data_IF_690063143769
#
_entry.id   IF_690063143769
#
_cell.length_a   1.000
_cell.length_b   1.000
_cell.length_c   1.000
_cell.angle_alpha   90.00
_cell.angle_beta   90.00
_cell.angle_gamma   90.00
#
_symmetry.space_group_name_H-M   'P 1'
#
loop_
_entity.id
_entity.type
_entity.pdbx_description
1 polymer ?
#
# COMPACT_ATOMS: atom_id res chain seq x y z
N UNK A 1 -5.76 -32.11 -30.06
CA UNK A 1 -4.77 -31.59 -29.05
C UNK A 1 -5.66 -31.40 -27.57
N UNK A 2 -4.95 -32.20 -26.70
CA UNK A 2 -5.64 -32.32 -25.28
C UNK A 2 -6.01 -31.14 -25.05
N UNK A 3 -7.42 -30.46 -24.27
CA UNK A 3 -7.68 -29.50 -24.12
C UNK A 3 -6.77 -28.59 -22.89
N UNK A 4 -6.75 -29.84 -22.11
CA UNK A 4 -5.52 -29.31 -20.78
C UNK A 4 -4.22 -28.88 -20.80
N UNK A 5 -3.48 -29.50 -21.93
CA UNK A 5 -2.55 -28.89 -22.93
C UNK A 5 -3.06 -27.48 -23.29
N UNK A 6 -3.65 -27.47 -23.99
CA UNK A 6 -3.81 -25.84 -24.52
C UNK A 6 -4.52 -24.85 -24.11
N UNK A 7 -5.04 -24.96 -22.48
CA UNK A 7 -5.05 -24.39 -21.50
C UNK A 7 -4.36 -24.17 -20.72
N UNK A 8 -3.21 -25.02 -20.66
CA UNK A 8 -1.67 -24.47 -19.92
C UNK A 8 -1.00 -23.40 -21.40
N UNK A 9 -1.08 -23.64 -22.38
CA UNK A 9 -0.61 -23.09 -23.27
C UNK A 9 -0.75 -21.77 -23.59
N UNK A 10 -2.05 -21.56 -23.57
CA UNK A 10 -2.76 -20.37 -23.54
C UNK A 10 -2.40 -19.36 -21.94
N UNK A 11 -2.13 -20.07 -20.90
CA UNK A 11 -1.57 -19.61 -19.98
C UNK A 11 0.03 -19.00 -19.89
N UNK A 12 0.56 -20.04 -20.76
CA UNK A 12 2.33 -19.65 -20.60
C UNK A 12 2.05 -18.24 -21.45
N UNK A 13 1.48 -18.27 -22.69
CA UNK A 13 0.95 -17.13 -23.45
C UNK A 13 0.58 -15.69 -23.02
N UNK A 14 -0.13 -15.44 -21.79
CA UNK A 14 -0.16 -14.36 -21.06
C UNK A 14 0.53 -14.22 -19.98
N UNK A 15 1.23 -15.29 -19.28
CA UNK A 15 2.41 -14.43 -18.69
C UNK A 15 3.63 -14.18 -19.42
N UNK A 16 3.71 -14.42 -20.39
CA UNK A 16 4.80 -14.04 -21.09
C UNK A 16 4.05 -12.67 -21.99
N UNK A 17 3.00 -12.09 -21.88
CA UNK A 17 2.94 -10.86 -22.67
C UNK A 17 2.04 -11.06 -23.77
N UNK A 18 2.53 -12.59 -24.85
CA UNK A 18 2.15 -12.72 -25.92
C UNK A 18 0.43 -12.64 -25.87
N UNK A 19 -0.40 -11.92 -25.62
CA UNK A 19 -1.70 -11.58 -26.00
C UNK A 19 -2.67 -12.30 -27.04
N UNK A 20 -1.91 -11.93 -28.27
CA UNK A 20 -2.07 -12.15 -29.32
C UNK A 20 -2.34 -14.13 -29.61
N UNK A 21 -1.05 -14.87 -29.44
CA UNK A 21 -1.29 -15.97 -29.10
C UNK A 21 -2.30 -16.75 -28.17
N UNK A 22 -2.23 -16.18 -26.79
CA UNK A 22 -2.96 -16.21 -25.78
C UNK A 22 -5.00 -16.44 -26.55
N UNK A 23 -4.59 -15.11 -27.15
CA UNK A 23 -6.54 -14.80 -27.70
C UNK A 23 -6.64 -16.12 -28.60
N UNK A 24 -5.54 -16.18 -30.21
CA UNK A 24 -5.97 -17.34 -30.74
C UNK A 24 -6.30 -18.83 -30.06
N UNK A 25 -5.43 -19.28 -28.54
CA UNK A 25 -5.49 -20.12 -28.01
C UNK A 25 -7.07 -20.59 -27.45
N UNK A 26 -7.41 -19.34 -26.56
CA UNK A 26 -8.26 -19.49 -25.83
C UNK A 26 -9.90 -19.54 -26.41
N UNK A 27 -9.64 -18.83 -28.08
CA UNK A 27 -10.83 -18.53 -28.87
C UNK A 27 -11.37 -20.38 -29.34
N UNK A 28 -9.75 -20.97 -30.15
CA UNK A 28 -10.04 -22.80 -30.18
C UNK A 28 -10.59 -23.50 -28.82
N UNK A 29 -10.51 -23.05 -27.73
CA UNK A 29 -10.88 -23.51 -26.28
C UNK A 29 -12.19 -23.47 -26.05
N UNK A 30 -12.61 -22.29 -26.94
CA UNK A 30 -14.35 -21.75 -26.48
C UNK A 30 -15.25 -22.58 -28.08
N UNK A 31 -14.08 -22.90 -29.20
CA UNK A 31 -15.10 -23.85 -29.87
C UNK A 31 -15.29 -24.92 -29.17
N UNK A 32 -14.39 -25.35 -28.52
CA UNK A 32 -14.98 -26.94 -27.58
C UNK A 32 -15.81 -27.48 -26.65
N UNK A 33 -15.59 -26.04 -25.52
CA UNK A 33 -16.29 -25.54 -25.08
C UNK A 33 -16.92 -24.55 -24.17
N UNK A 34 -17.82 -23.77 -24.73
CA UNK A 34 -18.28 -22.24 -25.33
C UNK A 34 -18.96 -21.96 -24.07
N UNK A 35 -19.08 -22.75 -23.04
CA UNK A 35 -20.07 -22.23 -21.81
C UNK A 35 -18.85 -22.23 -20.51
N UNK A 36 -17.34 -22.64 -21.40
CA UNK A 36 -16.74 -22.42 -19.86
C UNK A 36 -15.96 -21.13 -19.19
N UNK A 37 -16.32 -20.78 -18.01
CA UNK A 37 -16.43 -19.56 -17.70
C UNK A 37 -14.87 -18.98 -17.87
N UNK A 38 -13.91 -19.98 -17.18
CA UNK A 38 -12.31 -19.75 -17.69
C UNK A 38 -12.16 -19.22 -18.83
N UNK A 39 -12.44 -20.26 -19.71
CA UNK A 39 -12.12 -19.82 -21.29
C UNK A 39 -12.52 -18.42 -21.87
N UNK A 40 -13.77 -18.21 -21.14
CA UNK A 40 -14.54 -17.01 -21.95
C UNK A 40 -13.93 -15.69 -21.21
N UNK A 41 -13.68 -16.10 -19.78
CA UNK A 41 -12.79 -14.91 -19.09
C UNK A 41 -11.50 -14.69 -19.98
N UNK A 42 -10.37 -15.98 -20.22
CA UNK A 42 -9.43 -16.10 -20.97
C UNK A 42 -9.35 -15.80 -22.25
N UNK A 43 -10.26 -15.53 -22.76
CA UNK A 43 -10.02 -14.74 -24.33
C UNK A 43 -10.91 -13.28 -23.69
N UNK A 44 -11.10 -12.94 -22.78
CA UNK A 44 -11.76 -11.26 -22.55
C UNK A 44 -10.20 -10.89 -22.29
N UNK A 45 -9.46 -11.11 -21.60
CA UNK A 45 -8.42 -11.03 -20.71
C UNK A 45 -7.56 -10.76 -21.93
N UNK A 46 -7.00 -11.57 -22.91
CA UNK A 46 -6.08 -11.12 -24.30
C UNK A 46 -6.64 -10.49 -25.18
N UNK A 47 -7.93 -10.54 -24.87
CA UNK A 47 -8.56 -9.53 -25.86
C UNK A 47 -8.22 -7.90 -26.15
N UNK A 48 -8.59 -8.33 -24.70
CA UNK A 48 -8.59 -6.37 -23.59
C UNK A 48 -7.07 -5.85 -23.95
N UNK A 49 -5.76 -6.94 -23.96
CA UNK A 49 -4.58 -6.09 -23.85
C UNK A 49 -4.52 -6.47 -25.09
N UNK A 50 -4.60 -7.04 -26.13
CA UNK A 50 -4.34 -7.14 -27.52
C UNK A 50 -4.68 -6.01 -28.42
N UNK A 51 -6.01 -5.64 -28.18
CA UNK A 51 -6.46 -4.56 -28.92
C UNK A 51 -5.74 -2.91 -27.84
N UNK A 52 -4.80 -3.30 -27.16
CA UNK A 52 -3.95 -2.02 -26.48
C UNK A 52 -2.42 -2.24 -27.33
N UNK A 53 -1.71 -3.36 -27.39
CA UNK A 53 -0.72 -3.76 -27.38
C UNK A 53 0.15 -2.66 -28.40
N UNK A 54 -0.56 -2.47 -29.57
CA UNK A 54 0.44 -1.36 -30.76
C UNK A 54 0.26 0.13 -29.51
N UNK A 55 -0.58 0.26 -29.10
CA UNK A 55 -0.99 2.11 -28.19
C UNK A 55 0.52 1.79 -27.19
N UNK A 56 0.73 0.83 -26.65
CA UNK A 56 1.98 0.22 -25.39
C UNK A 56 3.33 0.31 -26.36
N UNK A 57 3.22 -0.10 -27.27
CA UNK A 57 4.58 0.36 -28.02
C UNK A 57 4.74 1.57 -28.65
N UNK A 58 3.51 1.74 -28.91
CA UNK A 58 4.12 3.28 -29.96
C UNK A 58 4.22 4.30 -28.76
N UNK A 59 3.97 3.80 -27.34
CA UNK A 59 4.49 4.86 -26.20
C UNK A 59 6.12 4.87 -25.93
N UNK A 60 6.18 5.98 -25.61
CA UNK A 60 7.92 6.29 -25.25
C UNK A 60 8.02 5.58 -24.07
N UNK A 61 8.95 4.60 -24.06
CA UNK A 61 9.35 3.51 -23.11
C UNK A 61 9.88 4.35 -22.17
N UNK A 62 10.31 4.10 -20.62
CA UNK A 62 10.40 4.84 -19.56
C UNK A 62 8.87 5.07 -18.80
N UNK A 63 8.94 6.46 -18.29
CA UNK A 63 8.14 6.92 -17.56
C UNK A 63 6.84 7.22 -18.01
N UNK A 64 6.38 7.39 -19.43
CA UNK A 64 5.24 7.47 -20.10
C UNK A 64 4.59 6.53 -20.38
N UNK A 65 5.14 5.13 -20.81
CA UNK A 65 4.64 3.39 -20.77
C UNK A 65 4.56 3.39 -19.86
N UNK A 66 5.25 3.69 -18.50
CA UNK A 66 4.89 2.98 -16.55
C UNK A 66 3.77 3.66 -16.56
N UNK A 67 3.41 5.09 -16.97
CA UNK A 67 1.82 5.61 -16.67
C UNK A 67 1.00 5.35 -17.39
N UNK A 68 1.18 4.70 -18.35
CA UNK A 68 0.19 4.46 -19.47
C UNK A 68 -0.25 2.74 -19.00
N UNK A 69 0.64 1.67 -18.50
CA UNK A 69 0.60 0.82 -18.29
C UNK A 69 -0.21 0.57 -17.14
N UNK A 70 -0.22 1.47 -16.14
CA UNK A 70 -0.70 1.42 -14.52
C UNK A 70 -2.44 1.90 -15.06
N UNK A 71 -2.50 2.64 -15.67
CA UNK A 71 -3.76 3.58 -16.22
C UNK A 71 -4.79 2.18 -16.86
N UNK A 72 -3.90 1.44 -17.76
CA UNK A 72 -5.22 0.81 -19.09
C UNK A 72 -5.00 -0.82 -17.64
N UNK A 73 -4.22 -0.69 -16.86
CA UNK A 73 -4.60 -1.89 -15.80
C UNK A 73 -5.60 -1.67 -14.79
N UNK A 74 -5.62 -0.08 -14.02
CA UNK A 74 -6.44 -0.31 -13.44
C UNK A 74 -7.88 0.24 -14.01
N UNK A 75 -8.00 0.48 -15.56
CA UNK A 75 -9.55 0.65 -16.40
C UNK A 75 -9.60 -0.72 -16.48
N UNK A 76 -8.54 -1.94 -16.86
CA UNK A 76 -9.13 -3.56 -17.24
C UNK A 76 -9.75 -3.83 -15.75
N UNK A 77 -9.25 -3.58 -14.41
CA UNK A 77 -9.90 -4.16 -12.99
C UNK A 77 -11.14 -3.88 -13.33
N UNK A 78 -11.24 -2.54 -13.60
CA UNK A 78 -13.03 -1.71 -12.94
C UNK A 78 -14.00 -2.72 -14.17
N UNK A 79 -13.05 -2.62 -15.29
CA UNK A 79 -14.30 -3.38 -16.34
C UNK A 79 -14.41 -5.34 -16.01
N UNK A 80 -13.30 -5.19 -15.80
CA UNK A 80 -13.10 -6.73 -15.52
C UNK A 80 -13.90 -6.80 -13.97
N UNK A 81 -14.14 -6.45 -12.60
CA UNK A 81 -15.16 -6.41 -11.90
C UNK A 81 -16.57 -6.16 -12.16
N UNK A 82 -16.79 -5.50 -13.36
CA UNK A 82 -18.25 -5.58 -13.95
C UNK A 82 -19.04 -7.05 -14.50
N UNK A 83 -17.93 -7.80 -15.27
CA UNK A 83 -17.82 -8.57 -16.16
C UNK A 83 -18.26 -10.25 -15.03
N UNK A 84 -18.30 -10.18 -14.01
CA UNK A 84 -19.07 -11.40 -12.89
C UNK A 84 -18.09 -12.85 -13.55
N UNK A 85 -16.87 -12.36 -14.03
CA UNK A 85 -16.07 -13.98 -14.84
C UNK A 85 -15.10 -13.94 -13.04
N UNK A 86 -14.91 -15.36 -13.42
CA UNK A 86 -13.79 -15.76 -12.20
C UNK A 86 -12.35 -14.56 -12.17
N UNK A 87 -12.03 -14.55 -11.13
CA UNK A 87 -9.98 -14.25 -10.95
C UNK A 87 -9.51 -15.60 -10.71
N UNK A 88 -8.92 -16.16 -11.72
CA UNK A 88 -8.55 -17.28 -11.34
C UNK A 88 -7.20 -17.18 -12.53
N UNK A 89 -6.38 -18.22 -13.20
CA UNK A 89 -4.94 -18.77 -12.90
C UNK A 89 -5.04 -17.69 -14.83
N UNK A 90 -5.65 -17.40 -15.29
CA UNK A 90 -5.98 -16.31 -16.35
C UNK A 90 -5.80 -14.49 -16.20
N UNK A 91 -6.25 -14.36 -14.95
CA UNK A 91 -6.74 -13.13 -14.35
C UNK A 91 -5.41 -12.64 -13.99
N UNK A 92 -4.63 -13.62 -12.96
CA UNK A 92 -3.80 -13.30 -12.80
C UNK A 92 -2.19 -13.22 -13.20
N UNK A 93 -2.16 -14.55 -14.49
CA UNK A 93 -0.96 -14.57 -15.45
C UNK A 93 -0.71 -13.48 -16.56
N UNK A 94 -2.41 -12.68 -16.50
CA UNK A 94 -2.17 -11.15 -17.41
C UNK A 94 -1.81 -9.91 -16.21
N UNK A 95 -2.30 -10.43 -15.36
CA UNK A 95 -2.14 -9.55 -14.32
C UNK A 95 -0.61 -9.13 -14.31
N UNK A 96 -0.03 -10.24 -13.68
CA UNK A 96 1.52 -10.18 -14.00
C UNK A 96 2.30 -10.06 -14.38
N UNK A 97 1.57 -10.30 -15.80
CA UNK A 97 2.89 -10.16 -16.79
C UNK A 97 2.76 -8.47 -17.28
N UNK A 98 1.40 -7.67 -17.25
CA UNK A 98 1.76 -6.35 -17.06
C UNK A 98 2.41 -5.67 -15.81
N UNK A 99 2.41 -6.37 -15.12
CA UNK A 99 3.11 -5.70 -13.79
C UNK A 99 4.75 -5.71 -13.63
N UNK A 100 5.26 -6.64 -14.16
CA UNK A 100 6.65 -7.17 -14.84
C UNK A 100 6.82 -6.05 -15.71
N UNK A 101 6.14 -5.93 -16.89
CA UNK A 101 6.44 -5.23 -18.02
C UNK A 101 6.53 -3.34 -17.33
N UNK A 102 5.62 -3.09 -16.47
CA UNK A 102 5.55 -1.96 -15.88
C UNK A 102 6.35 -2.00 -15.20
N UNK A 103 7.02 -2.78 -14.22
CA UNK A 103 8.25 -2.51 -13.38
C UNK A 103 9.19 -2.67 -14.18
N UNK A 104 9.48 -2.84 -15.92
CA UNK A 104 10.91 -3.12 -16.24
C UNK A 104 10.43 -1.50 -17.21
N UNK A 105 9.42 -0.63 -16.91
CA UNK A 105 9.75 0.28 -18.16
C UNK A 105 9.76 1.50 -16.69
N UNK A 106 9.56 1.43 -15.45
CA UNK A 106 10.09 1.90 -14.54
C UNK A 106 11.63 1.93 -14.30
N UNK A 107 11.87 1.27 -14.38
CA UNK A 107 13.36 0.67 -14.13
C UNK A 107 14.21 1.27 -15.99
N UNK A 108 13.94 1.79 -16.52
CA UNK A 108 14.13 2.04 -17.50
C UNK A 108 13.76 3.98 -17.47
N UNK A 109 12.90 3.64 -17.37
CA UNK A 109 12.81 5.83 -16.59
C UNK A 109 13.45 6.23 -15.18
N UNK A 110 13.61 5.16 -14.65
CA UNK A 110 14.93 5.66 -13.31
C UNK A 110 16.53 5.86 -14.02
N UNK A 111 16.85 5.09 -15.32
CA UNK A 111 18.24 4.60 -15.85
C UNK A 111 18.62 5.89 -16.54
N UNK A 112 17.24 6.71 -17.52
CA UNK A 112 17.23 7.26 -18.73
C UNK A 112 16.83 8.57 -18.49
N UNK A 113 16.03 8.58 -17.11
CA UNK A 113 14.89 9.98 -17.12
C UNK A 113 15.95 10.40 -15.45
N UNK A 114 16.40 9.73 -14.81
CA UNK A 114 16.76 9.43 -13.33
C UNK A 114 15.06 9.73 -12.52
N UNK A 115 15.37 9.89 -11.00
CA UNK A 115 14.44 9.64 -9.65
C UNK A 115 13.46 10.58 -9.70
N UNK A 116 14.10 11.87 -10.36
CA UNK A 116 13.26 13.01 -10.70
C UNK A 116 12.34 13.49 -11.48
N UNK A 117 12.01 12.41 -12.55
CA UNK A 117 11.23 12.53 -13.22
C UNK A 117 10.10 11.37 -12.76
N UNK A 118 9.87 10.92 -11.82
CA UNK A 118 9.25 10.12 -10.98
C UNK A 118 7.91 10.65 -10.13
N UNK A 119 6.91 10.28 -10.81
CA UNK A 119 5.98 10.59 -9.50
C UNK A 119 5.67 9.65 -8.18
N UNK A 120 6.01 10.02 -6.88
CA UNK A 120 5.88 9.50 -5.79
C UNK A 120 4.31 8.56 -6.14
N UNK A 121 3.50 9.23 -6.76
CA UNK A 121 1.77 8.39 -6.48
C UNK A 121 2.00 7.26 -7.61
N UNK A 122 3.15 7.77 -8.51
CA UNK A 122 2.90 6.40 -9.71
C UNK A 122 3.74 5.19 -9.10
N UNK A 123 4.65 5.04 -8.47
CA UNK A 123 5.18 4.38 -7.45
C UNK A 123 4.36 3.55 -6.43
N UNK A 124 3.66 4.46 -6.01
CA UNK A 124 2.77 3.93 -4.42
C UNK A 124 2.05 3.41 -5.34
N UNK A 125 0.92 3.32 -6.26
CA UNK A 125 0.26 2.74 -7.09
C UNK A 125 1.10 1.63 -7.57
N UNK A 126 1.94 1.30 -8.27
CA UNK A 126 2.53 -0.14 -8.63
C UNK A 126 3.41 -1.05 -7.61
N UNK A 127 3.65 -0.02 -6.20
CA UNK A 127 3.87 -0.73 -5.08
C UNK A 127 2.75 -1.84 -4.45
N UNK A 128 1.99 -0.90 -4.80
CA UNK A 128 0.58 -1.74 -4.10
C UNK A 128 -0.12 -2.39 -4.81
N UNK A 129 0.13 -2.65 -6.26
CA UNK A 129 -0.65 -3.95 -7.26
C UNK A 129 0.32 -4.90 -7.15
N UNK A 130 1.62 -5.03 -7.10
CA UNK A 130 2.44 -5.94 -7.09
C UNK A 130 2.18 -6.70 -5.46
N UNK A 131 2.44 -5.66 -4.19
CA UNK A 131 1.68 -6.38 -3.15
C UNK A 131 0.60 -7.55 -3.01
N UNK A 132 -0.66 -6.62 -3.56
CA UNK A 132 -1.72 -7.56 -4.12
C UNK A 132 -1.58 -8.98 -5.07
N UNK A 133 -0.48 -8.99 -6.04
CA UNK A 133 -0.40 -10.13 -6.36
C UNK A 133 0.60 -10.94 -5.51
N UNK A 134 0.55 -10.50 -4.34
CA UNK A 134 2.17 -11.15 -4.02
C UNK A 134 3.07 -11.24 -4.25
N UNK A 135 3.79 -10.45 -5.13
CA UNK A 135 4.70 -10.32 -5.65
C UNK A 135 5.79 -9.75 -4.88
N UNK A 136 5.74 -9.58 -3.80
CA UNK A 136 6.84 -9.15 -2.51
C UNK A 136 8.03 -8.96 -2.80
N UNK A 137 8.88 -9.43 -3.59
CA UNK A 137 10.06 -9.05 -3.83
C UNK A 137 10.24 -7.95 -4.69
N UNK A 138 9.56 -8.06 -6.41
CA UNK A 138 9.32 -6.77 -7.30
C UNK A 138 8.81 -5.64 -6.61
N UNK A 139 8.04 -5.66 -5.53
CA UNK A 139 7.60 -4.64 -5.13
C UNK A 139 8.80 -4.02 -4.08
N UNK A 140 9.98 -4.53 -3.21
CA UNK A 140 10.53 -4.53 -2.28
C UNK A 140 11.55 -3.67 -3.17
N UNK A 141 12.03 -4.19 -4.68
CA UNK A 141 12.92 -3.87 -5.46
C UNK A 141 12.12 -2.82 -6.06
N UNK A 142 11.22 -2.70 -6.64
CA UNK A 142 10.36 -0.95 -7.07
C UNK A 142 10.34 0.60 -5.66
N UNK A 143 10.66 -0.01 -4.75
CA UNK A 143 10.29 0.84 -3.60
C UNK A 143 11.77 0.79 -3.24
N UNK A 144 13.20 0.47 -3.41
CA UNK A 144 14.52 0.37 -3.11
C UNK A 144 15.21 1.01 -4.19
N UNK A 145 15.00 1.23 -5.28
CA UNK A 145 15.28 1.50 -6.54
C UNK A 145 14.42 3.13 -6.49
N UNK A 146 13.23 3.05 -5.55
CA UNK A 146 12.78 4.58 -6.13
C UNK A 146 12.90 5.45 -4.29
N UNK A 147 14.07 4.97 -3.82
CA UNK A 147 14.07 5.61 -2.58
C UNK A 147 14.69 6.89 -2.41
N UNK A 148 14.15 7.85 -1.33
CA UNK A 148 14.51 9.38 -1.09
C UNK A 148 12.43 9.70 -1.79
N UNK A 149 11.78 9.47 -2.51
CA UNK A 149 10.83 10.09 -2.35
C UNK A 149 9.46 9.68 -1.34
N UNK A 150 9.82 8.31 -0.66
CA UNK A 150 8.59 8.32 0.48
C UNK A 150 8.80 9.15 1.71
N UNK A 151 9.67 10.25 1.70
CA UNK A 151 9.99 11.49 2.40
C UNK A 151 8.13 12.55 1.89
N UNK A 152 8.19 12.42 0.39
CA UNK A 152 6.71 12.73 0.35
C UNK A 152 5.64 12.00 0.00
N UNK A 153 5.64 10.63 0.42
CA UNK A 153 4.26 10.15 0.25
C UNK A 153 4.51 8.63 1.40
N UNK A 154 3.32 9.12 2.53
CA UNK A 154 3.12 8.14 3.78
C UNK A 154 2.90 6.90 3.20
N UNK A 155 2.33 6.61 2.12
CA UNK A 155 2.08 5.37 1.18
C UNK A 155 2.95 4.44 0.84
N UNK A 156 4.20 5.35 0.49
CA UNK A 156 5.22 4.73 0.10
C UNK A 156 6.47 3.73 0.64
N UNK A 157 6.32 5.10 2.60
CA UNK A 157 6.58 4.06 3.49
C UNK A 157 5.55 2.72 3.84
N UNK A 158 4.57 3.36 3.50
CA UNK A 158 3.49 2.30 4.30
C UNK A 158 3.97 1.09 3.74
N UNK A 159 4.11 0.76 2.48
CA UNK A 159 4.35 -0.37 1.37
C UNK A 159 5.72 -0.85 1.79
N UNK A 160 6.75 -0.06 2.23
CA UNK A 160 8.44 -0.20 2.58
C UNK A 160 7.63 -1.22 3.59
N UNK A 161 7.25 -0.57 4.54
CA UNK A 161 7.13 -1.04 5.70
C UNK A 161 6.63 -3.22 5.78
N UNK A 162 5.95 -3.04 5.05
CA UNK A 162 4.74 -4.25 4.47
C UNK A 162 6.09 -5.44 4.05
N UNK A 163 6.88 -4.59 2.69
CA UNK A 163 7.66 -5.39 2.08
C UNK A 163 8.68 -5.80 3.05
N UNK A 164 9.73 -4.85 4.08
CA UNK A 164 10.62 -5.25 5.15
C UNK A 164 10.28 -6.40 5.68
N UNK A 165 8.98 -6.05 6.38
CA UNK A 165 8.36 -7.30 7.02
C UNK A 165 8.26 -8.31 6.90
N UNK A 166 7.94 -8.25 5.55
CA UNK A 166 7.53 -9.92 4.80
C UNK A 166 8.87 -10.04 4.53
N UNK A 167 9.71 -9.77 3.92
CA UNK A 167 11.41 -9.74 3.87
C UNK A 167 12.03 -10.53 5.15
N UNK A 168 11.50 -10.31 6.26
CA UNK A 168 11.75 -11.52 7.46
C UNK A 168 12.20 -9.93 8.00
N UNK A 169 12.42 -8.68 8.45
CA UNK A 169 12.86 -7.61 8.91
C UNK A 169 12.01 -7.31 9.69
N UNK A 170 11.03 -8.10 10.47
CA UNK A 170 9.95 -7.52 11.10
C UNK A 170 10.25 -6.44 12.20
N UNK A 171 10.93 -5.83 13.02
CA UNK A 171 11.52 -4.85 13.83
C UNK A 171 11.26 -3.82 13.05
N UNK A 172 12.15 -3.74 11.86
CA UNK A 172 12.45 -2.49 11.06
C UNK A 172 10.95 -1.98 10.50
N UNK A 173 10.55 -3.18 9.86
CA UNK A 173 9.14 -3.03 8.96
C UNK A 173 8.02 -2.67 10.57
N UNK A 174 7.88 -2.92 11.29
CA UNK A 174 7.19 -2.34 12.64
C UNK A 174 7.43 -0.70 12.76
N UNK A 175 9.18 -0.64 13.02
CA UNK A 175 9.28 0.90 12.61
C UNK A 175 8.73 1.65 11.23
N UNK A 176 8.61 1.16 10.29
CA UNK A 176 8.55 2.12 9.40
C UNK A 176 6.71 2.30 9.37
N UNK A 177 6.15 1.24 9.93
CA UNK A 177 4.88 1.28 9.68
C UNK A 177 4.06 2.66 10.43
N UNK A 178 5.39 2.34 12.16
CA UNK A 178 5.22 3.45 12.91
C UNK A 178 4.93 4.58 12.23
N UNK A 179 6.16 4.85 11.25
CA UNK A 179 6.16 6.48 11.01
C UNK A 179 5.28 6.55 10.10
N UNK A 180 4.58 5.75 9.11
CA UNK A 180 3.81 5.87 7.90
C UNK A 180 2.08 6.39 8.57
N UNK A 181 1.80 5.70 9.63
CA UNK A 181 0.69 6.19 10.88
C UNK A 181 0.73 7.23 10.84
N UNK A 182 1.95 7.68 11.70
CA UNK A 182 2.42 8.64 12.57
C UNK A 182 2.23 10.12 11.32
N UNK A 183 2.55 9.49 9.91
CA UNK A 183 2.49 10.57 8.71
C UNK A 183 0.99 11.35 8.54
N UNK A 184 0.62 10.34 7.95
CA UNK A 184 -0.86 10.47 7.56
C UNK A 184 -1.77 9.26 7.41
N UNK A 185 -2.47 8.82 8.41
CA UNK A 185 -3.38 7.65 8.60
C UNK A 185 -4.20 7.76 7.55
N UNK A 186 -5.12 8.81 7.15
CA UNK A 186 -5.94 8.61 5.89
C UNK A 186 -5.43 7.82 4.69
N UNK A 187 -4.96 8.25 4.40
CA UNK A 187 -4.30 7.98 2.40
C UNK A 187 -3.63 6.29 3.10
N UNK A 188 -3.14 5.76 3.62
CA UNK A 188 -2.91 4.38 3.97
C UNK A 188 -3.81 3.18 3.08
N UNK A 189 -3.44 2.43 2.19
CA UNK A 189 -4.23 1.15 1.80
C UNK A 189 -4.01 0.23 2.85
N UNK A 190 -5.03 -0.21 3.37
CA UNK A 190 -5.23 -1.28 4.86
C UNK A 190 -5.08 -2.71 3.96
N UNK A 191 -5.67 -2.96 3.19
CA UNK A 191 -5.89 -3.82 1.95
C UNK A 191 -4.68 -4.57 1.45
N UNK A 192 -3.43 -4.24 1.35
CA UNK A 192 -2.47 -4.42 0.93
C UNK A 192 -1.38 -5.00 2.23
N UNK A 193 -1.76 -5.13 3.57
CA UNK A 193 -1.57 -5.54 4.63
C UNK A 193 -1.64 -6.67 4.42
N UNK A 194 -0.34 -7.82 4.86
CA UNK A 194 -0.85 -9.10 5.58
C UNK A 194 0.65 -9.38 6.81
N UNK A 195 0.98 -8.17 7.07
CA UNK A 195 2.09 -8.45 8.32
C UNK A 195 1.20 -9.16 9.35
N UNK A 196 1.55 -9.71 10.28
CA UNK A 196 0.62 -10.79 10.72
C UNK A 196 -0.58 -9.35 12.41
N UNK A 197 0.63 -8.76 13.06
CA UNK A 197 0.69 -8.17 14.03
C UNK A 197 -0.43 -7.02 13.67
N UNK A 198 -0.02 -6.74 12.37
CA UNK A 198 -1.06 -5.52 11.88
C UNK A 198 -2.45 -5.89 11.27
N UNK A 199 -2.27 -7.21 10.37
CA UNK A 199 -3.30 -7.30 10.43
C UNK A 199 -4.20 -7.80 11.24
N UNK A 200 -3.90 -8.45 12.35
CA UNK A 200 -4.78 -8.64 13.50
C UNK A 200 -5.69 -7.72 14.52
N UNK A 201 -4.86 -6.73 14.03
CA UNK A 201 -4.89 -5.14 14.83
C UNK A 201 -6.50 -4.31 13.68
N UNK A 202 -6.16 -4.76 12.59
CA UNK A 202 -7.26 -4.19 11.15
C UNK A 202 -8.01 -5.32 11.86
N UNK A 203 -8.37 -6.56 11.94
CA UNK A 203 -9.43 -7.50 11.95
C UNK A 203 -10.27 -7.39 13.16
N UNK A 204 -9.38 -6.89 14.36
CA UNK A 204 -9.86 -6.51 15.56
C UNK A 204 -11.07 -5.17 15.37
N UNK A 205 -10.48 -4.54 14.90
CA UNK A 205 -11.27 -3.15 14.71
C UNK A 205 -12.42 -3.29 14.05
N UNK A 206 -11.88 -3.95 12.72
CA UNK A 206 -13.40 -4.14 11.41
C UNK A 206 -14.80 -4.41 11.92
N UNK A 207 -14.28 -4.97 13.08
CA UNK A 207 -15.88 -5.32 14.00
C UNK A 207 -16.46 -3.96 14.89
N UNK A 208 -15.58 -3.15 14.87
CA UNK A 208 -15.79 -1.79 15.74
C UNK A 208 -16.25 -0.86 15.09
N UNK A 209 -15.60 -0.46 13.88
CA UNK A 209 -15.58 0.62 12.91
C UNK A 209 -16.10 0.27 11.47
N UNK A 210 -16.83 0.56 11.38
CA UNK A 210 -18.18 0.83 9.80
C UNK A 210 -17.07 1.90 8.79
N UNK A 211 -16.97 2.78 8.87
CA UNK A 211 -16.11 4.05 8.50
C UNK A 211 -14.81 3.31 8.31
N UNK A 212 -14.16 3.39 7.07
CA UNK A 212 -12.39 2.96 6.92
C UNK A 212 -11.59 4.10 7.55
N UNK A 213 -12.09 5.32 7.30
CA UNK A 213 -11.42 6.54 7.84
C UNK A 213 -11.37 6.69 9.66
N UNK A 214 -12.02 5.93 10.17
CA UNK A 214 -11.94 6.03 12.00
C UNK A 214 -11.36 4.77 12.18
N UNK A 215 -11.42 3.39 10.95
CA UNK A 215 -10.21 2.50 11.62
C UNK A 215 -8.97 2.52 10.87
N UNK A 216 -8.53 3.47 10.43
CA UNK A 216 -7.17 4.25 10.06
C UNK A 216 -6.75 4.67 11.44
N UNK A 217 -7.54 5.79 11.54
CA UNK A 217 -6.91 6.66 12.60
C UNK A 217 -7.27 5.85 13.98
N UNK A 218 -7.93 4.60 14.25
CA UNK A 218 -7.95 4.26 15.33
C UNK A 218 -6.84 3.08 15.66
N UNK A 219 -6.46 2.28 14.30
CA UNK A 219 -5.28 1.37 14.39
C UNK A 219 -3.93 1.72 14.62
N UNK A 220 -3.12 2.69 14.66
CA UNK A 220 -2.41 3.05 15.14
C UNK A 220 -2.20 3.45 17.11
N UNK A 221 -3.59 3.41 17.36
CA UNK A 221 -3.71 3.98 18.52
C UNK A 221 -3.44 2.19 19.47
N UNK A 222 -4.42 1.61 18.96
CA UNK A 222 -4.33 0.27 19.16
C UNK A 222 -2.92 -0.38 19.13
N UNK A 223 -2.30 -0.38 18.47
CA UNK A 223 -0.90 -0.86 17.50
C UNK A 223 -0.19 0.03 19.22
N UNK A 224 -0.27 1.00 19.27
CA UNK A 224 0.76 1.78 20.91
C UNK A 224 0.33 0.79 22.20
N UNK A 225 -1.58 0.74 22.36
CA UNK A 225 -1.45 0.15 23.64
C UNK A 225 -1.50 -1.75 23.79
N UNK A 226 -1.15 -2.35 22.87
CA UNK A 226 -0.77 -3.53 22.21
C UNK A 226 0.75 -3.82 22.65
N UNK A 227 1.47 -2.41 22.54
CA UNK A 227 2.86 -2.30 22.95
C UNK A 227 3.77 -3.04 21.60
N UNK A 228 2.88 -2.93 20.33
CA UNK A 228 3.68 -3.19 18.52
C UNK A 228 4.06 -2.38 18.43
N UNK A 229 3.81 -0.82 18.52
CA UNK A 229 4.64 0.46 18.53
C UNK A 229 5.26 0.55 19.59
N UNK A 230 6.70 0.03 20.10
CA UNK A 230 7.42 0.27 20.88
C UNK A 230 8.34 1.37 20.68
N UNK A 231 8.41 1.12 19.35
CA UNK A 231 9.58 2.28 19.15
C UNK A 231 9.35 3.31 17.88
N UNK A 232 10.51 4.42 18.03
CA UNK A 232 10.56 5.01 17.04
C UNK A 232 11.79 5.56 16.32
N UNK A 233 12.13 5.77 15.42
CA UNK A 233 13.19 6.24 15.24
C UNK A 233 13.55 7.89 16.21
N UNK A 234 15.02 7.87 15.48
CA UNK A 234 15.75 8.92 15.96
C UNK A 234 15.17 10.24 15.52
N UNK A 235 14.27 11.19 15.97
CA UNK A 235 13.89 12.38 15.31
C UNK A 235 14.69 14.14 15.30
N UNK A 236 14.59 14.59 14.67
CA UNK A 236 15.93 15.85 14.63
C UNK A 236 15.07 16.63 15.33
N UNK A 237 15.57 17.71 15.92
CA UNK A 237 14.60 18.90 16.98
C UNK A 237 13.93 19.82 16.02
N UNK A 238 14.08 19.78 14.52
CA UNK A 238 12.88 20.24 13.65
C UNK A 238 11.58 19.68 13.73
N UNK A 239 11.40 18.68 13.54
CA UNK A 239 11.01 17.38 13.61
C UNK A 239 9.92 17.46 14.57
N UNK A 240 11.23 17.24 16.04
CA UNK A 240 9.93 17.18 17.20
C UNK A 240 9.18 18.43 17.47
N UNK A 241 9.80 19.70 16.93
CA UNK A 241 8.98 21.16 17.24
C UNK A 241 7.75 21.41 16.17
N UNK A 242 7.70 20.45 15.00
CA UNK A 242 6.53 20.56 13.84
C UNK A 242 6.10 19.38 14.35
N UNK A 243 5.92 18.54 15.49
CA UNK A 243 5.00 17.51 15.82
C UNK A 243 4.83 18.07 17.31
N UNK A 244 4.80 18.88 17.85
CA UNK A 244 4.92 19.98 18.84
C UNK A 244 3.56 20.76 18.35
N UNK A 245 4.22 21.54 17.68
CA UNK A 245 3.07 22.42 17.22
C UNK A 245 1.49 22.13 16.32
N UNK A 246 2.04 20.79 15.97
CA UNK A 246 1.01 19.91 15.54
C UNK A 246 -0.31 19.51 16.37
N UNK A 247 0.29 18.94 17.15
CA UNK A 247 -0.27 18.45 18.81
C UNK A 247 -1.14 20.02 19.37
N UNK A 248 -0.43 21.20 19.42
CA UNK A 248 -1.01 22.12 19.91
C UNK A 248 -1.83 22.51 19.39
N UNK A 249 -1.92 22.96 17.47
CA UNK A 249 -3.19 23.04 16.88
C UNK A 249 -3.95 22.00 16.95
N UNK A 250 -3.72 20.91 17.01
CA UNK A 250 -5.22 19.78 17.11
C UNK A 250 -6.11 20.42 18.47
N UNK A 251 -5.36 19.93 19.51
CA UNK A 251 -5.78 20.35 21.16
C UNK A 251 -6.57 21.52 20.81
N UNK A 252 -6.20 22.57 20.30
CA UNK A 252 -7.02 24.60 20.36
C UNK A 252 -7.96 23.99 19.33
N UNK A 253 -7.68 23.31 18.32
CA UNK A 253 -9.19 22.83 17.58
C UNK A 253 -10.23 21.70 18.08
N UNK A 254 -9.83 21.17 19.14
CA UNK A 254 -11.14 19.96 19.43
C UNK A 254 -11.87 20.63 20.06
N UNK A 255 -12.02 21.75 21.13
CA UNK A 255 -13.35 22.32 21.32
C UNK A 255 -14.38 22.60 20.27
N UNK A 256 -14.13 22.62 18.97
CA UNK A 256 -14.58 23.16 17.70
C UNK A 256 -15.59 22.05 17.00
N UNK A 257 -14.71 21.03 17.22
CA UNK A 257 -15.13 19.51 16.65
C UNK A 257 -16.23 18.84 17.40
N UNK A 258 -17.14 17.94 16.47
CA UNK A 258 -18.29 17.04 17.19
C UNK A 258 -18.17 16.00 16.54
N UNK A 259 -18.51 14.65 17.35
CA UNK A 259 -18.91 13.69 16.73
C UNK A 259 -17.53 13.00 16.67
N UNK A 260 -17.31 12.25 14.55
CA UNK A 260 -16.67 11.58 14.86
C UNK A 260 -15.08 12.31 14.19
N UNK A 261 -15.64 13.54 13.95
CA UNK A 261 -14.36 14.51 13.48
C UNK A 261 -13.53 14.79 14.69
N UNK A 262 -14.11 14.44 15.90
CA UNK A 262 -13.58 14.44 17.71
C UNK A 262 -12.73 13.25 17.78
N UNK A 263 -12.99 12.11 17.59
CA UNK A 263 -12.85 10.95 17.62
C UNK A 263 -11.11 10.82 16.65
N UNK A 264 -11.45 10.88 15.71
CA UNK A 264 -10.24 11.42 14.54
C UNK A 264 -8.96 12.45 15.44
N UNK A 265 -8.83 13.11 16.14
CA UNK A 265 -8.55 14.17 16.21
C UNK A 265 -7.68 14.01 17.26
N UNK A 266 -8.76 12.98 18.80
CA UNK A 266 -8.05 12.58 19.96
C UNK A 266 -6.68 10.71 19.63
N UNK A 267 -6.97 10.25 18.46
CA UNK A 267 -6.55 9.37 17.80
C UNK A 267 -5.20 9.76 17.86
N UNK A 268 -5.38 10.70 16.58
CA UNK A 268 -3.88 11.36 16.09
C UNK A 268 -3.50 12.26 17.16
N UNK A 269 -4.21 12.89 18.05
CA UNK A 269 -3.22 13.32 19.01
C UNK A 269 -2.44 12.66 20.58
N UNK A 270 -2.92 11.31 20.39
CA UNK A 270 -2.70 10.29 21.26
C UNK A 270 -1.42 9.82 20.51
N UNK A 271 -1.28 9.73 18.86
CA UNK A 271 0.04 9.04 18.19
C UNK A 271 0.95 10.43 18.39
N UNK A 272 0.86 10.90 18.06
CA UNK A 272 1.54 12.35 18.65
C UNK A 272 2.44 12.50 19.80
N UNK A 273 1.38 12.75 21.18
CA UNK A 273 1.83 12.57 22.23
C UNK A 273 2.57 11.01 22.34
N UNK A 274 2.85 9.54 22.41
CA UNK A 274 3.40 8.63 22.51
C UNK A 274 4.42 9.20 21.57
N UNK A 275 4.47 9.70 20.22
CA UNK A 275 5.71 9.80 19.56
C UNK A 275 6.86 10.71 19.78
N UNK A 276 6.47 11.92 20.70
CA UNK A 276 7.10 12.88 21.36
C UNK A 276 7.57 12.34 22.77
N UNK A 277 6.73 11.59 23.57
CA UNK A 277 7.27 10.78 24.90
C UNK A 277 8.65 9.60 24.23
N UNK A 278 8.38 8.92 22.96
CA UNK A 278 9.19 7.88 23.05
C UNK A 278 10.64 8.05 22.48
N UNK A 279 10.68 10.05 21.86
CA UNK A 279 11.74 10.26 21.12
C UNK A 279 12.74 10.74 22.17
N UNK A 280 12.56 10.48 23.52
CA UNK A 280 13.13 11.18 24.21
C UNK A 280 14.98 10.55 24.31
N UNK A 281 15.25 11.71 23.84
CA UNK A 281 16.61 11.65 23.78
C UNK A 281 17.54 13.18 24.05
N UNK A 282 17.20 14.14 25.06
CA UNK A 282 17.90 14.64 25.97
C UNK A 282 16.75 15.82 26.65
N UNK A 283 17.54 16.88 27.72
CA UNK A 283 17.23 17.02 28.45
C UNK A 283 15.98 18.09 28.61
N UNK A 284 16.72 18.89 27.61
CA UNK A 284 15.87 19.87 26.44
C UNK A 284 14.37 19.17 25.90
N UNK A 285 14.07 18.32 25.82
CA UNK A 285 13.00 17.22 25.51
C UNK A 285 12.37 17.26 26.92
N UNK A 286 12.46 17.19 27.42
CA UNK A 286 12.08 16.69 29.09
C UNK A 286 10.61 17.93 29.15
N UNK A 287 10.27 19.02 28.71
CA UNK A 287 9.49 19.72 28.71
C UNK A 287 8.35 19.31 27.46
N UNK A 288 8.91 19.22 25.97
CA UNK A 288 8.19 19.10 25.00
C UNK A 288 7.26 17.41 25.71
N UNK A 289 7.84 16.33 26.10
CA UNK A 289 7.73 15.19 26.51
C UNK A 289 6.19 15.35 27.66
N UNK A 290 6.80 16.27 28.43
CA UNK A 290 5.73 16.48 29.65
C UNK A 290 4.65 17.28 29.22
N UNK A 291 5.11 18.22 28.29
CA UNK A 291 3.37 18.68 27.80
C UNK A 291 2.59 17.61 27.05
N UNK A 292 3.22 16.78 26.14
CA UNK A 292 2.66 15.54 25.85
C UNK A 292 2.36 14.65 26.98
N UNK A 293 2.99 14.48 27.97
CA UNK A 293 2.61 13.51 28.83
C UNK A 293 1.10 14.12 30.00
N UNK A 294 1.22 15.89 29.99
CA UNK A 294 -0.34 16.12 30.64
C UNK A 294 -1.49 15.88 29.46
N UNK A 295 -1.07 15.84 27.91
CA UNK A 295 -1.93 16.30 27.09
C UNK A 295 -2.77 14.63 27.07
N UNK A 296 -1.83 13.82 26.86
CA UNK A 296 -1.92 12.07 26.92
C UNK A 296 -2.82 11.84 28.22
N UNK A 297 -2.57 12.44 28.91
CA UNK A 297 -3.39 11.79 30.46
C UNK A 297 -4.72 12.31 30.62
N UNK A 298 -5.21 13.41 29.86
CA UNK A 298 -6.44 14.23 29.53
C UNK A 298 -7.22 13.53 28.38
N UNK A 299 -6.75 12.86 27.68
CA UNK A 299 -7.06 11.55 26.38
C UNK A 299 -7.20 10.40 27.05
N UNK A 300 -6.64 9.68 27.52
CA UNK A 300 -6.66 8.22 28.06
C UNK A 300 -5.36 8.05 29.34
N UNK A 301 -5.97 8.10 30.07
CA UNK A 301 -4.95 8.71 31.93
C UNK A 301 -4.37 7.16 31.75
N UNK A 302 -5.00 5.48 31.22
CA UNK A 302 -4.18 5.11 30.98
C UNK A 302 -3.76 3.98 29.70
N UNK A 303 -3.35 4.50 29.05
CA UNK A 303 -2.86 4.47 27.88
C UNK A 303 -1.08 3.92 28.14
N UNK A 304 -0.48 5.32 28.72
CA UNK A 304 0.87 4.94 28.82
C UNK A 304 1.01 3.87 29.52
N UNK A 305 -0.08 3.79 30.58
CA UNK A 305 1.12 2.58 31.35
C UNK A 305 0.02 0.61 30.74
N UNK A 306 -0.88 0.84 29.91
CA UNK A 306 -0.88 0.02 29.06
C UNK A 306 0.56 -0.29 28.59
N UNK A 307 1.11 0.29 27.65
CA UNK A 307 2.16 -0.05 27.10
C UNK A 307 3.19 -0.19 28.07
N UNK A 308 3.33 -0.16 29.32
CA UNK A 308 4.39 -0.46 29.75
C UNK A 308 4.46 -1.80 30.38
N UNK A 309 3.18 -2.87 30.28
CA UNK A 309 2.98 -3.74 30.56
C UNK A 309 3.21 -4.98 29.74
N UNK A 310 3.18 -4.79 28.52
CA UNK A 310 3.65 -5.51 27.56
C UNK A 310 5.07 -5.67 26.82
#
# INVERSE_FOLDING_TARGET
MDPDRKYEEAIRYLSEGEFEHARTAFDSLLELDPENPEYGSGFYISSYWDHRIDRIHLTKEGRERTGLLLEFLKDFESVYKSKTYPRELSYHSAVDSILRETTDQLRIALRKEGIQSLSPSSIAELSYRLLLAEETELAWEVLRDSSGLEKFSPELLFFRAECTYLMGQQHQGILLYREAFLKEPGVLRLDAVRSEPILKAIQTLKSEFQEEGDLKEALPVLLLEQGIFREIRKMSEKELEQWKNELFRLRDSLGLRKGGSEFKVKCRMIQICCALLDSRTSLLYGEIAQDAKRILDSLDPNLYHKRLKV
#
